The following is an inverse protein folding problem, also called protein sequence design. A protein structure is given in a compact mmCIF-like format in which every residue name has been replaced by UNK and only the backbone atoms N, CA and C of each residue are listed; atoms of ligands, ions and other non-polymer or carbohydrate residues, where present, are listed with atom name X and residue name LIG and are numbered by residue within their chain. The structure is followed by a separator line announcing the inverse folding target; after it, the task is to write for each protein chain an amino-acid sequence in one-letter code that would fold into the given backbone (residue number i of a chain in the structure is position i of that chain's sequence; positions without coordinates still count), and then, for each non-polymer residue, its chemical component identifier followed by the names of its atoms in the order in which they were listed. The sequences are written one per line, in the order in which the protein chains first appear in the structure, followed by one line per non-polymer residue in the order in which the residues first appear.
data_IF_365079353122
#
_entry.id   IF_365079353122
#
_cell.length_a   1.000
_cell.length_b   1.000
_cell.length_c   1.000
_cell.angle_alpha   90.00
_cell.angle_beta   90.00
_cell.angle_gamma   90.00
#
_symmetry.space_group_name_H-M   'P 1'
#
loop_
_entity.id
_entity.type
_entity.pdbx_description
1 polymer ?
#
# COMPACT_ATOMS: atom_id res chain seq x y z
N UNK A 1 -0.79 11.51 7.45
CA UNK A 1 0.36 10.41 7.73
C UNK A 1 0.60 9.89 9.52
N UNK A 2 0.06 9.50 10.13
CA UNK A 2 0.23 9.63 11.38
C UNK A 2 1.76 9.08 12.03
N UNK A 3 1.79 9.90 13.16
CA UNK A 3 2.92 9.96 13.74
C UNK A 3 4.07 8.91 14.17
N UNK A 4 3.23 7.35 14.13
CA UNK A 4 4.18 6.30 14.28
C UNK A 4 4.82 6.25 12.45
N UNK A 5 3.68 6.32 11.50
CA UNK A 5 4.69 6.25 10.00
C UNK A 5 5.48 6.96 9.64
N UNK A 6 5.35 8.27 10.32
CA UNK A 6 5.93 9.58 10.30
C UNK A 6 7.71 9.10 11.12
N UNK A 7 7.73 9.09 12.04
CA UNK A 7 8.56 8.31 12.96
C UNK A 7 9.49 7.43 11.76
N UNK A 8 8.50 6.41 11.62
CA UNK A 8 9.33 5.16 10.74
C UNK A 8 10.04 5.28 9.49
N UNK A 9 9.63 6.54 8.56
CA UNK A 9 9.76 7.08 7.88
C UNK A 9 11.32 7.81 8.44
N UNK A 10 11.19 8.46 8.85
CA UNK A 10 12.75 9.18 9.09
C UNK A 10 13.35 8.29 9.86
N UNK A 11 13.23 6.98 10.46
CA UNK A 11 14.13 5.82 10.94
C UNK A 11 14.73 5.53 9.57
N UNK A 12 14.07 4.80 8.54
CA UNK A 12 13.75 4.24 7.53
C UNK A 12 15.23 5.58 6.80
N UNK A 13 14.76 6.77 6.87
CA UNK A 13 15.97 7.71 5.91
C UNK A 13 17.47 7.66 6.37
N UNK A 14 17.23 7.73 7.89
CA UNK A 14 19.05 7.52 8.36
C UNK A 14 19.59 6.82 8.20
N UNK A 15 19.23 5.44 8.56
CA UNK A 15 19.33 3.90 8.41
C UNK A 15 19.62 3.57 7.21
N UNK A 16 18.76 4.24 5.93
CA UNK A 16 19.08 3.49 4.46
C UNK A 16 18.12 2.35 4.32
N UNK A 17 17.90 1.51 5.77
CA UNK A 17 17.34 0.68 5.56
C UNK A 17 17.80 -0.29 5.75
N UNK A 18 19.22 -0.07 6.62
CA UNK A 18 20.05 -0.97 7.23
C UNK A 18 19.71 -1.21 8.46
N UNK A 19 19.22 -2.84 8.54
CA UNK A 19 18.68 -3.23 10.03
C UNK A 19 20.03 -3.47 11.07
N UNK A 20 21.14 -3.21 11.00
CA UNK A 20 22.37 -3.41 12.13
C UNK A 20 22.39 -1.66 12.59
N UNK A 21 21.90 -1.05 12.13
CA UNK A 21 22.03 0.36 12.20
C UNK A 21 21.15 0.60 13.29
N UNK A 22 22.14 1.40 14.72
CA UNK A 22 21.52 1.55 15.57
C UNK A 22 20.93 3.35 16.07
N UNK A 23 20.00 3.02 15.97
CA UNK A 23 19.45 4.94 15.78
C UNK A 23 19.03 6.11 17.37
N UNK A 24 19.75 6.81 17.67
CA UNK A 24 19.13 7.39 19.04
C UNK A 24 17.74 8.17 18.35
N UNK A 25 17.06 7.29 19.02
CA UNK A 25 15.27 8.12 18.56
C UNK A 25 14.93 9.01 19.27
N UNK A 26 15.37 9.67 20.61
CA UNK A 26 15.17 11.12 21.16
C UNK A 26 15.79 12.14 20.52
N UNK A 27 16.80 12.05 19.93
CA UNK A 27 17.04 13.18 18.62
C UNK A 27 15.95 13.16 17.39
N UNK A 28 15.79 11.68 17.25
CA UNK A 28 14.97 11.97 16.29
C UNK A 28 13.47 11.97 16.04
N UNK A 29 13.02 12.37 17.40
CA UNK A 29 11.48 12.66 17.86
C UNK A 29 11.76 14.04 18.63
N UNK A 30 12.65 14.59 18.72
CA UNK A 30 12.94 15.99 19.34
C UNK A 30 12.96 16.75 17.78
N UNK A 31 13.69 16.23 16.88
CA UNK A 31 13.64 17.06 15.31
C UNK A 31 12.42 17.11 14.63
N UNK A 32 11.32 15.95 14.72
CA UNK A 32 10.44 16.07 14.70
C UNK A 32 8.98 16.40 15.32
N UNK A 33 8.92 17.03 16.11
CA UNK A 33 8.32 17.91 17.60
C UNK A 33 7.57 16.66 18.14
N UNK A 34 7.80 15.62 18.33
CA UNK A 34 7.12 14.39 19.08
C UNK A 34 7.99 13.68 20.22
N UNK A 35 8.71 14.19 20.86
CA UNK A 35 9.16 14.26 21.74
C UNK A 35 8.58 13.69 23.12
N UNK A 36 7.78 14.45 23.26
CA UNK A 36 6.76 14.26 24.44
C UNK A 36 5.88 13.14 24.34
N UNK A 37 6.16 12.34 23.10
CA UNK A 37 4.69 11.19 23.05
C UNK A 37 5.89 9.92 22.53
N UNK A 38 7.42 10.15 22.51
CA UNK A 38 8.36 9.06 22.22
C UNK A 38 7.87 7.64 23.01
N UNK A 39 7.64 7.72 24.29
CA UNK A 39 7.19 5.99 24.62
C UNK A 39 5.96 5.25 24.33
N UNK A 40 4.75 6.40 23.81
CA UNK A 40 3.87 5.69 22.91
C UNK A 40 4.50 5.49 21.59
N UNK A 41 5.22 6.06 21.01
CA UNK A 41 5.51 5.85 19.78
C UNK A 41 6.34 4.63 19.37
N UNK A 42 7.41 4.87 20.03
CA UNK A 42 8.30 3.45 20.30
C UNK A 42 7.54 2.12 20.70
N UNK A 43 6.27 2.41 21.52
CA UNK A 43 6.29 1.06 22.45
C UNK A 43 4.99 0.51 21.28
N UNK A 44 4.02 1.67 19.93
CA UNK A 44 3.41 0.71 19.47
C UNK A 44 4.36 0.45 18.24
N UNK A 45 5.47 1.19 17.54
CA UNK A 45 6.82 0.42 16.77
C UNK A 45 6.87 -0.54 17.07
N UNK A 46 7.21 -0.94 17.96
CA UNK A 46 7.54 -2.03 18.98
C UNK A 46 7.09 -3.03 18.86
N UNK A 47 5.69 -3.20 19.16
CA UNK A 47 3.74 -3.47 18.59
C UNK A 47 3.83 -4.59 17.25
N UNK A 48 3.90 -3.27 16.58
CA UNK A 48 4.08 -3.38 15.18
C UNK A 48 5.04 -4.22 14.40
N UNK A 49 6.21 -4.71 15.05
CA UNK A 49 6.90 -5.12 14.72
C UNK A 49 8.46 -4.47 13.84
N UNK A 50 8.28 -3.38 13.93
CA UNK A 50 8.42 -2.38 12.91
C UNK A 50 10.14 -2.03 12.96
N UNK A 51 10.02 -1.94 14.70
CA UNK A 51 11.85 -1.67 15.39
C UNK A 51 11.77 -2.70 16.56
N UNK A 52 13.59 -3.28 17.24
CA UNK A 52 13.80 -3.57 18.19
C UNK A 52 14.38 -2.57 18.50
N UNK A 53 14.43 -2.62 19.87
CA UNK A 53 15.15 -1.47 20.73
C UNK A 53 16.80 -1.99 21.86
N UNK A 54 17.60 -1.89 21.23
CA UNK A 54 18.89 -2.04 22.05
C UNK A 54 18.69 -1.86 22.68
N UNK A 55 18.72 -0.87 23.70
CA UNK A 55 19.25 0.24 24.69
C UNK A 55 17.67 1.06 24.60
N UNK A 56 17.39 1.62 25.72
CA UNK A 56 16.43 2.95 25.80
C UNK A 56 16.49 3.49 24.83
N UNK A 57 15.24 4.13 24.20
CA UNK A 57 15.24 4.94 22.87
C UNK A 57 16.58 5.05 21.69
N UNK A 58 16.93 3.67 21.88
CA UNK A 58 17.66 3.44 20.86
C UNK A 58 17.13 2.16 19.90
N UNK A 59 16.95 2.65 18.75
CA UNK A 59 16.31 1.69 17.93
C UNK A 59 16.95 0.93 16.64
N UNK A 60 16.65 -0.22 15.82
CA UNK A 60 17.12 -0.71 14.75
C UNK A 60 15.74 -1.08 14.54
N UNK A 61 15.65 -0.62 12.81
CA UNK A 61 14.58 -0.98 11.78
C UNK A 61 14.59 -2.01 11.89
N UNK A 62 13.73 -3.04 11.55
CA UNK A 62 13.61 -4.30 11.35
C UNK A 62 13.08 -4.89 9.91
N UNK A 63 13.70 -5.81 9.28
CA UNK A 63 13.03 -6.42 8.04
C UNK A 63 11.70 -5.65 7.54
N UNK A 64 10.59 -6.33 8.99
CA UNK A 64 8.90 -5.64 8.57
C UNK A 64 9.31 -3.90 8.42
N UNK A 65 9.85 -3.35 9.43
CA UNK A 65 9.78 -1.43 9.47
C UNK A 65 10.58 -0.75 7.91
N UNK A 66 11.59 -2.01 7.30
CA UNK A 66 11.95 -1.31 5.99
C UNK A 66 10.50 -1.23 5.20
N UNK A 67 9.96 -2.73 5.12
CA UNK A 67 9.22 -2.89 4.31
C UNK A 67 7.67 -1.91 4.68
N UNK A 68 7.61 -1.75 5.66
CA UNK A 68 6.59 -0.40 5.78
C UNK A 68 6.84 0.27 5.76
N UNK A 69 7.77 0.80 5.70
CA UNK A 69 8.65 2.35 5.79
C UNK A 69 8.54 2.64 4.38
N UNK A 70 8.70 1.71 3.09
CA UNK A 70 8.89 1.51 1.19
C UNK A 70 7.22 1.75 1.15
N UNK A 71 6.51 1.02 1.74
CA UNK A 71 4.94 1.20 1.39
C UNK A 71 4.04 2.26 1.61
N UNK A 72 4.69 3.26 2.86
CA UNK A 72 4.49 4.24 3.22
C UNK A 72 5.21 5.58 2.43
N UNK A 73 6.25 5.38 1.75
CA UNK A 73 7.07 6.30 1.17
C UNK A 73 6.66 6.48 -0.26
N UNK A 74 5.89 5.15 -0.91
CA UNK A 74 5.35 5.26 -2.38
C UNK A 74 3.57 5.46 -1.87
N UNK A 75 3.47 6.36 -1.39
CA UNK A 75 1.80 6.61 -1.10
C UNK A 75 0.83 5.28 -1.27
N UNK A 76 -0.30 5.29 -1.43
CA UNK A 76 -1.86 4.13 -1.49
C UNK A 76 -1.55 4.22 -3.48
N UNK A 77 -0.44 4.76 -4.00
CA UNK A 77 -0.49 4.60 -5.05
C UNK A 77 0.97 3.68 -5.83
N UNK A 78 0.88 2.42 -5.41
CA UNK A 78 2.41 1.15 -5.57
C UNK A 78 1.76 0.98 -6.83
N UNK A 79 3.00 1.13 -7.83
CA UNK A 79 2.84 0.84 -9.02
C UNK A 79 2.39 -0.66 -8.98
N UNK A 80 2.31 -1.60 -8.35
CA UNK A 80 2.00 -2.71 -7.51
C UNK A 80 0.39 -3.24 -7.79
N UNK A 81 -0.10 -1.86 -7.44
CA UNK A 81 -1.88 -2.08 -7.35
C UNK A 81 -2.12 -1.18 -8.74
N UNK A 82 -1.79 -0.16 -9.23
CA UNK A 82 -1.91 -0.07 -10.78
C UNK A 82 -1.65 -1.54 -11.55
N UNK A 83 -0.57 -1.95 -11.55
CA UNK A 83 -0.72 -3.43 -12.38
C UNK A 83 -1.85 -4.17 -11.81
N UNK A 84 -1.84 -4.61 -10.53
CA UNK A 84 -3.13 -5.24 -10.11
C UNK A 84 -4.01 -4.70 -11.26
N UNK A 85 -4.81 -3.84 -10.50
CA UNK A 85 -6.19 -3.20 -11.03
C UNK A 85 -6.15 -3.53 -12.93
N UNK A 86 -4.73 -3.17 -12.95
CA UNK A 86 -4.67 -3.27 -14.88
C UNK A 86 -4.91 -4.72 -15.39
N UNK A 87 -4.04 -5.63 -14.71
CA UNK A 87 -4.50 -7.13 -14.55
C UNK A 87 -6.15 -7.61 -14.84
N UNK A 88 -7.09 -6.89 -13.52
CA UNK A 88 -8.16 -6.90 -13.64
C UNK A 88 -9.01 -6.37 -14.58
N UNK A 89 -8.73 -5.43 -15.28
CA UNK A 89 -9.30 -4.78 -16.11
C UNK A 89 -9.22 -5.55 -17.85
N UNK A 90 -7.95 -6.44 -18.02
CA UNK A 90 -7.89 -7.08 -18.76
C UNK A 90 -8.53 -8.27 -18.80
N UNK A 91 -8.69 -8.81 -17.64
CA UNK A 91 -9.56 -9.87 -17.26
C UNK A 91 -10.77 -9.51 -17.93
N UNK A 92 -11.84 -8.67 -17.36
CA UNK A 92 -13.10 -7.85 -17.27
C UNK A 92 -13.15 -7.85 -18.54
N UNK A 93 -12.46 -7.10 -19.75
CA UNK A 93 -12.38 -6.69 -21.14
C UNK A 93 -12.52 -8.21 -22.44
N UNK A 94 -11.52 -9.06 -21.53
CA UNK A 94 -11.52 -10.36 -22.29
C UNK A 94 -12.87 -11.01 -21.62
N UNK A 95 -13.10 -11.26 -21.06
CA UNK A 95 -14.67 -12.06 -20.80
C UNK A 95 -16.07 -11.02 -21.60
N UNK A 96 -15.46 -9.90 -21.34
CA UNK A 96 -16.32 -9.11 -22.21
C UNK A 96 -16.54 -9.25 -23.49
N UNK A 97 -15.16 -9.20 -24.51
CA UNK A 97 -15.13 -9.64 -26.19
C UNK A 97 -16.25 -10.97 -26.24
N UNK A 98 -15.62 -12.08 -25.53
CA UNK A 98 -16.55 -13.61 -25.51
C UNK A 98 -18.04 -13.08 -25.61
N UNK A 99 -18.35 -12.52 -24.34
CA UNK A 99 -19.78 -12.83 -24.28
C UNK A 99 -20.29 -11.61 -25.26
N UNK A 100 -19.64 -10.55 -26.15
CA UNK A 100 -19.87 -9.46 -27.83
C UNK A 100 -19.93 -10.99 -28.35
N UNK A 101 -18.97 -11.54 -28.67
CA UNK A 101 -19.38 -13.14 -30.01
C UNK A 101 -20.56 -13.72 -29.73
N UNK A 102 -20.49 -14.21 -28.27
CA UNK A 102 -21.73 -15.09 -27.77
C UNK A 102 -23.25 -14.32 -28.33
N UNK A 103 -23.13 -12.83 -28.65
CA UNK A 103 -24.13 -12.70 -28.80
C UNK A 103 -24.57 -12.14 -30.16
N UNK A 104 -23.18 -11.47 -31.03
CA UNK A 104 -23.32 -11.70 -32.21
C UNK A 104 -23.92 -13.26 -32.57
N UNK A 105 -23.33 -14.31 -31.95
CA UNK A 105 -23.91 -15.53 -32.60
C UNK A 105 -25.49 -15.94 -32.20
N UNK A 106 -25.69 -15.33 -31.48
CA UNK A 106 -27.22 -15.41 -30.82
C UNK A 106 -27.64 -14.11 -30.32
N UNK A 107 -28.45 -13.55 -31.00
CA UNK A 107 -29.14 -12.46 -30.94
C UNK A 107 -30.57 -12.36 -30.01
N UNK A 108 -30.44 -12.28 -28.26
CA UNK A 108 -31.62 -12.32 -27.31
C UNK A 108 -31.39 -11.32 -26.49
N UNK A 109 -32.62 -11.05 -25.97
CA UNK A 109 -32.31 -10.03 -24.96
C UNK A 109 -31.96 -10.57 -23.43
N UNK A 110 -31.54 -11.70 -23.37
CA UNK A 110 -30.65 -12.44 -22.00
C UNK A 110 -29.47 -12.00 -22.58
N UNK A 111 -28.76 -12.00 -23.43
CA UNK A 111 -27.29 -12.08 -24.33
C UNK A 111 -27.18 -10.61 -24.05
N UNK A 112 -28.00 -9.74 -24.39
CA UNK A 112 -27.55 -8.65 -24.22
C UNK A 112 -27.94 -7.85 -22.89
N UNK A 113 -28.74 -8.62 -21.51
CA UNK A 113 -28.52 -7.78 -20.64
C UNK A 113 -26.77 -8.38 -19.98
N UNK A 114 -26.50 -9.24 -20.12
CA UNK A 114 -25.41 -10.05 -19.87
C UNK A 114 -24.31 -9.62 -20.08
N UNK A 115 -24.35 -8.69 -21.51
CA UNK A 115 -23.54 -8.06 -21.97
C UNK A 115 -23.72 -6.46 -21.23
N UNK A 116 -24.65 -6.09 -20.99
CA UNK A 116 -24.59 -4.58 -20.31
C UNK A 116 -24.22 -5.15 -19.20
N UNK A 117 -24.39 -5.63 -18.05
CA UNK A 117 -23.92 -5.94 -16.95
C UNK A 117 -22.29 -5.98 -17.05
N UNK A 118 -21.87 -6.99 -18.07
CA UNK A 118 -20.85 -6.77 -18.05
C UNK A 118 -19.95 -5.68 -18.68
N UNK A 119 -20.01 -4.86 -19.17
CA UNK A 119 -19.52 -3.57 -19.45
C UNK A 119 -20.10 -2.80 -18.23
N UNK A 120 -20.93 -2.19 -17.39
CA UNK A 120 -20.22 -2.09 -16.24
C UNK A 120 -19.01 -2.67 -15.10
N UNK A 121 -19.06 -3.67 -15.63
CA UNK A 121 -17.62 -4.11 -14.19
C UNK A 121 -16.66 -4.05 -15.23
N UNK A 122 -16.42 -3.88 -16.52
CA UNK A 122 -15.49 -3.23 -17.11
C UNK A 122 -15.44 -1.65 -16.72
N UNK A 123 -16.21 -0.80 -17.04
CA UNK A 123 -16.49 0.58 -16.73
C UNK A 123 -15.99 0.59 -15.14
N UNK A 124 -16.19 -0.01 -13.95
CA UNK A 124 -15.75 -0.05 -12.98
C UNK A 124 -14.29 -0.32 -12.42
N UNK A 125 -13.74 -0.87 -13.09
CA UNK A 125 -12.91 -1.66 -13.09
C UNK A 125 -11.63 -0.92 -14.00
N UNK A 126 -12.10 0.07 -14.78
CA UNK A 126 -11.56 1.14 -15.23
C UNK A 126 -11.37 2.64 -14.70
N UNK A 127 -12.36 2.32 -13.92
CA UNK A 127 -12.33 3.44 -12.75
C UNK A 127 -11.67 3.08 -11.87
N UNK A 128 -11.43 1.84 -11.43
CA UNK A 128 -10.40 1.49 -10.11
C UNK A 128 -9.07 1.77 -10.63
N UNK A 129 -9.00 1.74 -11.86
CA UNK A 129 -7.13 1.92 -12.09
C UNK A 129 -6.57 3.43 -12.12
N UNK A 130 -7.52 4.12 -12.39
CA UNK A 130 -7.87 5.71 -12.71
C UNK A 130 -7.42 5.80 -10.98
N UNK A 131 -8.09 5.56 -10.07
CA UNK A 131 -7.69 6.27 -8.57
C UNK A 131 -6.97 5.15 -7.74
N UNK A 132 -5.93 4.05 -8.30
CA UNK A 132 -4.74 3.30 -8.10
C UNK A 132 -3.60 4.33 -8.57
#
# INVERSE_FOLDING_TARGET
MDPYHKMLQKLYEVTKGRENVDVDFVDLTKKAGYFPSIDSIVSQMKKEGWVTESRVNVLRITHWGVAEAKKTAAGKNSTGQVEKEAKRLLAETREFAVLLEEFIAEQSETRLAELSSKFSAVSKALEAVKKA
#
